data_IF_175851640132
#
_entry.id   IF_175851640132
#
_cell.length_a   1.000
_cell.length_b   1.000
_cell.length_c   1.000
_cell.angle_alpha   90.00
_cell.angle_beta   90.00
_cell.angle_gamma   90.00
#
_symmetry.space_group_name_H-M   'P 1'
#
loop_
_entity.id
_entity.type
_entity.pdbx_description
1 polymer ?
#
# COMPACT_ATOMS: atom_id res chain seq x y z
N UNK A 1 37.17 0.04 -5.43
CA UNK A 1 36.89 0.56 -6.59
C UNK A 1 35.60 1.42 -6.01
N UNK A 2 35.52 2.41 -6.53
CA UNK A 2 34.33 3.79 -6.00
C UNK A 2 33.24 3.44 -6.93
N UNK A 3 32.37 2.89 -5.74
CA UNK A 3 30.77 2.10 -6.36
C UNK A 3 30.38 3.68 -6.31
N UNK A 4 29.92 4.21 -7.59
CA UNK A 4 29.20 5.02 -8.36
C UNK A 4 27.90 4.19 -8.00
N UNK A 5 27.56 5.13 -6.60
CA UNK A 5 25.42 5.38 -6.30
C UNK A 5 24.77 5.54 -7.44
N UNK A 6 24.33 4.98 -8.22
CA UNK A 6 23.71 5.03 -9.32
C UNK A 6 22.37 5.17 -8.85
N UNK A 7 22.30 7.02 -8.79
CA UNK A 7 20.47 7.67 -8.44
C UNK A 7 19.65 7.72 -9.27
N UNK A 8 18.27 6.48 -9.32
CA UNK A 8 17.45 7.14 -9.85
C UNK A 8 16.07 7.87 -9.53
N UNK A 9 15.92 8.88 -11.22
CA UNK A 9 15.13 9.81 -10.79
C UNK A 9 13.59 9.69 -10.69
N UNK A 10 13.57 10.42 -10.51
CA UNK A 10 11.69 10.51 -10.39
C UNK A 10 11.17 11.08 -11.43
N UNK A 11 10.23 10.75 -12.46
CA UNK A 11 9.49 11.38 -13.54
C UNK A 11 8.25 12.23 -12.91
N UNK A 12 7.91 12.39 -14.00
CA UNK A 12 6.28 13.22 -13.69
C UNK A 12 5.66 12.23 -13.42
N UNK A 13 5.09 11.00 -14.05
CA UNK A 13 3.86 10.18 -13.40
C UNK A 13 4.64 9.79 -11.81
N UNK A 14 5.51 9.97 -11.25
CA UNK A 14 6.09 9.32 -10.01
C UNK A 14 5.66 10.46 -9.21
N UNK A 15 6.01 12.46 -9.30
CA UNK A 15 5.12 13.52 -8.73
C UNK A 15 3.49 12.96 -9.06
N UNK A 16 3.22 13.12 -10.31
CA UNK A 16 1.88 12.81 -9.93
C UNK A 16 0.89 12.20 -9.12
N UNK A 17 1.25 10.94 -8.74
CA UNK A 17 0.94 10.00 -8.01
C UNK A 17 1.21 10.12 -6.64
N UNK A 18 2.19 10.93 -6.48
CA UNK A 18 2.70 11.03 -5.03
C UNK A 18 1.66 12.48 -4.78
N UNK A 19 1.72 13.17 -5.11
CA UNK A 19 0.84 14.37 -5.23
C UNK A 19 -0.89 13.81 -5.25
N UNK A 20 -1.35 12.67 -6.10
CA UNK A 20 -2.61 11.93 -5.54
C UNK A 20 -2.81 11.37 -3.98
N UNK A 21 -1.71 10.84 -3.41
CA UNK A 21 -1.63 10.02 -2.07
C UNK A 21 -1.62 11.39 -1.36
N UNK A 22 -0.81 12.26 -1.57
CA UNK A 22 -0.65 13.49 -0.42
C UNK A 22 -1.94 14.11 -0.22
N UNK A 23 -2.92 14.45 -1.59
CA UNK A 23 -4.10 15.00 -1.49
C UNK A 23 -4.75 13.90 -0.72
N UNK A 24 -5.10 12.51 -1.07
CA UNK A 24 -5.78 11.71 -0.19
C UNK A 24 -5.63 11.58 1.17
N UNK A 25 -4.44 12.03 1.57
CA UNK A 25 -3.78 12.10 3.12
C UNK A 25 -4.46 13.39 3.83
N UNK A 26 -4.29 14.72 2.84
CA UNK A 26 -5.38 15.92 3.65
C UNK A 26 -6.79 15.53 3.46
N UNK A 27 -7.54 14.67 2.77
CA UNK A 27 -9.01 14.63 2.36
C UNK A 27 -9.34 13.90 3.83
N UNK A 28 -8.29 12.23 4.07
CA UNK A 28 -8.54 11.71 5.08
C UNK A 28 -8.06 12.41 6.67
N UNK A 29 -7.62 13.21 6.39
CA UNK A 29 -7.43 13.87 7.58
C UNK A 29 -8.10 14.59 8.56
N UNK A 30 -9.59 15.20 7.50
CA UNK A 30 -10.62 15.83 8.08
C UNK A 30 -11.68 15.24 8.79
N UNK A 31 -11.86 15.19 9.95
CA UNK A 31 -12.76 14.54 10.87
C UNK A 31 -12.78 12.94 11.05
N UNK A 32 -11.61 12.30 11.16
CA UNK A 32 -11.01 10.79 11.51
C UNK A 32 -12.12 10.48 11.82
N UNK A 33 -12.33 9.33 12.62
CA UNK A 33 -13.19 8.38 13.21
C UNK A 33 -12.67 8.68 14.43
N UNK A 34 -11.46 8.22 14.65
CA UNK A 34 -10.90 9.03 15.93
C UNK A 34 -9.14 9.26 15.96
N UNK A 35 -8.96 10.65 16.18
CA UNK A 35 -8.13 11.20 15.74
C UNK A 35 -6.55 10.92 16.33
N UNK A 36 -6.65 10.08 17.37
CA UNK A 36 -5.62 9.64 17.67
C UNK A 36 -4.72 7.81 17.37
N UNK A 37 -5.64 7.38 16.78
CA UNK A 37 -5.57 6.28 16.20
C UNK A 37 -4.93 6.57 14.89
N UNK A 38 -5.87 7.28 14.15
CA UNK A 38 -5.55 8.17 12.84
C UNK A 38 -4.05 8.38 12.87
N UNK A 39 -3.74 8.98 14.05
CA UNK A 39 -2.12 9.44 13.75
C UNK A 39 -0.84 8.91 14.33
N UNK A 40 -1.47 7.55 14.62
CA UNK A 40 -0.77 6.52 14.78
C UNK A 40 -0.91 5.71 13.33
N UNK A 41 -1.32 5.59 12.43
CA UNK A 41 -2.05 5.02 11.43
C UNK A 41 -0.88 5.53 10.71
N UNK A 42 -0.51 7.06 10.41
CA UNK A 42 -0.46 8.12 9.81
C UNK A 42 1.47 8.05 9.74
N UNK A 43 2.06 7.65 10.93
CA UNK A 43 3.14 7.17 11.48
C UNK A 43 3.60 6.01 10.43
N UNK A 44 3.12 5.20 10.41
CA UNK A 44 2.71 4.19 9.85
C UNK A 44 3.12 4.33 7.81
N UNK A 45 2.03 5.15 7.45
CA UNK A 45 2.22 5.39 6.36
C UNK A 45 3.54 6.24 5.76
N UNK A 46 3.99 7.21 6.70
CA UNK A 46 5.10 8.28 6.48
C UNK A 46 6.05 7.09 6.59
N UNK A 47 6.72 5.75 7.72
CA UNK A 47 7.73 5.59 7.06
C UNK A 47 7.63 4.84 6.16
N UNK A 48 6.66 4.62 5.52
CA UNK A 48 5.90 2.93 4.11
C UNK A 48 6.48 4.44 3.15
N UNK A 49 6.13 5.94 3.27
CA UNK A 49 6.43 6.85 1.99
C UNK A 49 7.94 6.46 1.75
N UNK A 50 8.44 6.79 2.95
CA UNK A 50 10.16 7.13 3.14
C UNK A 50 10.30 6.06 2.79
N UNK A 51 10.61 4.55 2.71
CA UNK A 51 11.05 3.30 2.37
C UNK A 51 10.91 3.60 0.54
N UNK A 52 9.50 3.57 0.05
CA UNK A 52 9.48 3.82 -1.02
C UNK A 52 10.30 5.11 -1.72
N UNK A 53 10.31 6.28 -1.58
CA UNK A 53 11.52 6.95 -1.59
C UNK A 53 12.73 6.39 -2.02
N UNK A 54 13.14 5.81 -0.61
CA UNK A 54 14.40 5.53 -0.63
C UNK A 54 14.61 4.45 -1.25
N UNK A 55 14.07 3.70 -1.78
CA UNK A 55 13.99 2.70 -2.51
C UNK A 55 14.10 2.56 -4.45
N UNK A 56 13.17 3.39 -4.46
CA UNK A 56 12.98 3.79 -5.28
C UNK A 56 14.25 5.06 -5.91
N UNK A 57 15.09 5.65 -5.56
CA UNK A 57 16.59 6.56 -5.30
C UNK A 57 17.07 5.40 -5.41
N UNK A 58 17.34 4.27 -4.22
CA UNK A 58 18.53 3.58 -4.53
C UNK A 58 18.66 2.51 -5.31
N UNK A 59 17.55 1.63 -5.49
CA UNK A 59 17.25 0.41 -6.34
C UNK A 59 16.80 0.78 -7.63
N UNK A 60 15.88 1.72 -7.95
CA UNK A 60 15.25 1.71 -9.08
C UNK A 60 13.83 1.05 -9.35
N UNK A 61 12.94 1.30 -9.04
CA UNK A 61 11.63 0.69 -9.20
C UNK A 61 11.04 0.99 -10.48
N UNK A 62 10.50 -0.78 -11.49
CA UNK A 62 9.74 0.19 -12.25
C UNK A 62 8.45 0.67 -12.20
N UNK A 63 8.20 1.50 -12.70
CA UNK A 63 6.78 2.52 -12.63
C UNK A 63 5.28 1.91 -12.50
N UNK A 64 5.51 0.93 -12.35
CA UNK A 64 3.96 -0.32 -12.15
C UNK A 64 4.10 -0.70 -10.88
N UNK A 65 5.27 -0.68 -10.26
CA UNK A 65 5.83 -0.97 -8.52
C UNK A 65 5.76 -0.44 -7.79
N UNK A 66 6.37 0.95 -8.65
CA UNK A 66 6.26 2.25 -7.74
C UNK A 66 4.37 2.50 -7.53
N UNK A 67 3.49 2.50 -8.48
CA UNK A 67 2.39 2.76 -8.65
C UNK A 67 1.15 1.64 -7.57
N UNK A 68 1.62 0.46 -7.87
CA UNK A 68 0.92 -0.32 -7.08
C UNK A 68 1.30 -0.60 -5.57
N UNK A 69 2.08 0.32 -5.11
CA UNK A 69 2.84 0.96 -3.50
C UNK A 69 1.80 1.68 -3.22
N UNK A 70 1.63 3.10 -3.98
CA UNK A 70 0.83 4.23 -3.98
C UNK A 70 -0.37 3.49 -3.61
N UNK A 71 -1.16 2.48 -4.67
CA UNK A 71 -2.38 2.28 -4.53
C UNK A 71 -2.54 1.53 -3.28
N UNK A 72 -1.42 0.68 -2.49
CA UNK A 72 -1.80 -0.16 -1.26
C UNK A 72 -1.96 1.58 -0.26
N UNK A 73 -1.09 2.47 -0.14
CA UNK A 73 -1.18 3.27 0.85
C UNK A 73 -2.15 4.01 0.25
N UNK A 74 -3.14 4.27 -0.70
CA UNK A 74 -4.49 4.89 -0.65
C UNK A 74 -5.15 3.85 0.06
N UNK A 75 -5.52 2.72 0.04
CA UNK A 75 -6.41 2.10 0.63
C UNK A 75 -5.88 1.85 2.42
N UNK A 76 -4.69 2.15 2.38
CA UNK A 76 -4.08 2.09 3.49
C UNK A 76 -4.70 3.32 4.34
N UNK A 77 -4.39 4.75 3.69
CA UNK A 77 -5.05 5.68 4.25
C UNK A 77 -6.73 6.04 4.63
N UNK A 78 -7.66 5.36 3.46
CA UNK A 78 -8.92 5.16 3.40
C UNK A 78 -9.43 4.16 4.63
N UNK A 79 -8.47 3.31 5.30
CA UNK A 79 -8.39 2.39 6.61
C UNK A 79 -8.27 3.29 7.62
N UNK A 80 -7.36 3.72 7.61
CA UNK A 80 -6.76 4.51 8.62
C UNK A 80 -8.19 5.33 9.11
N UNK A 81 -8.77 6.27 8.00
CA UNK A 81 -9.38 6.97 8.87
C UNK A 81 -10.95 6.63 9.18
N UNK A 82 -11.28 5.26 8.90
CA UNK A 82 -12.28 4.80 9.49
C UNK A 82 -12.15 3.31 10.18
N UNK A 83 -10.66 3.76 10.98
CA UNK A 83 -10.30 2.49 11.80
C UNK A 83 -10.17 0.92 11.71
N UNK A 84 -10.02 0.66 10.06
CA UNK A 84 -10.18 -0.46 9.52
C UNK A 84 -11.36 -1.09 9.57
N UNK A 85 -11.91 -1.40 10.52
CA UNK A 85 -13.34 -1.78 10.83
C UNK A 85 -14.77 -1.31 10.42
N UNK A 86 -14.57 -0.27 10.14
CA UNK A 86 -15.47 1.38 10.36
C UNK A 86 -15.89 1.25 8.88
N UNK A 87 -15.12 0.96 7.89
CA UNK A 87 -15.21 1.67 6.60
C UNK A 87 -16.70 1.03 5.60
N UNK A 88 -17.55 2.21 5.44
CA UNK A 88 -18.75 1.79 5.13
C UNK A 88 -19.08 0.90 3.59
N UNK A 89 -17.80 0.33 3.15
CA UNK A 89 -17.84 -0.16 1.96
C UNK A 89 -19.56 -1.11 1.70
N UNK A 90 -19.85 -1.88 2.58
CA UNK A 90 -21.00 -2.55 2.38
C UNK A 90 -22.17 -1.40 2.45
N UNK A 91 -22.60 -0.37 2.84
CA UNK A 91 -23.56 0.59 2.85
C UNK A 91 -23.32 1.05 1.18
N UNK A 92 -21.90 1.21 1.11
CA UNK A 92 -21.75 2.51 -0.07
C UNK A 92 -22.14 0.96 -1.34
N UNK A 93 -21.46 -0.27 -1.59
CA UNK A 93 -22.12 -1.22 -2.52
C UNK A 93 -23.70 -1.12 -2.56
N UNK A 94 -24.39 -1.03 -1.99
CA UNK A 94 -25.51 -1.39 -1.56
C UNK A 94 -26.72 0.04 -2.30
N UNK A 95 -26.01 1.16 -1.67
CA UNK A 95 -26.13 2.61 -2.24
C UNK A 95 -26.31 2.78 -3.93
N UNK A 96 -24.77 2.14 -4.52
CA UNK A 96 -24.28 2.47 -5.69
C UNK A 96 -24.75 1.30 -6.45
N UNK A 97 -24.45 0.18 -6.30
CA UNK A 97 -24.52 -1.01 -6.78
C UNK A 97 -25.73 -1.97 -6.71
N UNK A 98 -26.38 -1.79 -5.54
CA UNK A 98 -27.86 -2.40 -5.14
C UNK A 98 -27.38 -3.85 -5.06
N UNK A 99 -25.74 -4.03 -4.27
CA UNK A 99 -25.62 -5.24 -4.03
C UNK A 99 -25.20 -5.23 -1.97
N UNK A 100 -25.66 -6.38 -1.80
CA UNK A 100 -25.22 -6.50 -0.34
C UNK A 100 -23.98 -7.43 -0.32
N UNK A 101 -22.56 -7.07 -0.13
CA UNK A 101 -21.82 -8.15 -0.25
C UNK A 101 -21.76 -9.02 1.59
N UNK A 102 -22.10 -7.78 2.10
CA UNK A 102 -21.97 -9.03 3.52
C UNK A 102 -23.03 -9.85 3.68
N UNK A 103 -24.49 -9.94 2.77
CA UNK A 103 -25.51 -10.84 2.77
C UNK A 103 -25.14 -11.83 2.03
N UNK A 104 -24.31 -11.85 0.69
CA UNK A 104 -24.05 -12.25 -0.35
C UNK A 104 -22.99 -13.31 0.16
N UNK A 105 -21.70 -12.79 0.81
CA UNK A 105 -21.10 -14.03 1.56
C UNK A 105 -20.77 -14.46 3.05
N UNK A 106 -22.57 -13.97 3.69
CA UNK A 106 -22.07 -14.80 4.75
C UNK A 106 -21.66 -13.80 6.04
N UNK A 107 -20.94 -12.68 5.82
CA UNK A 107 -20.25 -11.93 6.70
C UNK A 107 -21.24 -11.59 7.60
N UNK A 108 -21.03 -11.56 9.15
CA UNK A 108 -21.77 -10.96 10.18
C UNK A 108 -20.54 -9.50 10.79
N UNK A 109 -19.82 -9.38 9.98
CA UNK A 109 -18.88 -8.19 10.51
C UNK A 109 -18.20 -7.12 9.56
N UNK A 110 -17.85 -5.95 9.35
CA UNK A 110 -17.37 -5.78 8.49
C UNK A 110 -15.54 -6.27 8.68
N UNK A 111 -15.54 -6.87 6.96
CA UNK A 111 -14.55 -7.39 6.84
C UNK A 111 -13.28 -6.03 5.97
N UNK A 112 -13.54 -5.23 6.13
CA UNK A 112 -12.28 -4.36 5.13
C UNK A 112 -10.70 -4.61 5.83
N UNK A 113 -10.45 -5.00 7.09
CA UNK A 113 -9.09 -4.92 7.73
C UNK A 113 -8.76 -6.04 6.85
N UNK A 114 -9.60 -7.01 6.62
CA UNK A 114 -9.19 -8.14 5.80
C UNK A 114 -8.64 -7.58 4.06
N UNK A 115 -9.33 -7.25 4.11
CA UNK A 115 -9.09 -6.43 2.10
C UNK A 115 -7.93 -6.11 2.14
N UNK A 116 -7.60 -4.91 3.41
CA UNK A 116 -6.39 -4.51 3.69
C UNK A 116 -4.95 -5.29 3.79
N UNK A 117 -5.15 -6.65 4.12
CA UNK A 117 -4.28 -7.59 3.84
C UNK A 117 -3.91 -8.31 3.09
N UNK A 118 -5.02 -8.36 2.30
CA UNK A 118 -4.82 -8.86 0.80
C UNK A 118 -4.42 -8.37 -0.10
N UNK A 119 -4.62 -6.57 0.01
CA UNK A 119 -4.08 -5.62 -1.05
C UNK A 119 -2.70 -5.66 -0.45
N UNK A 120 -2.44 -5.37 0.99
CA UNK A 120 -0.92 -5.57 0.92
C UNK A 120 -0.29 -6.47 0.48
N UNK A 121 -0.12 -7.80 0.55
CA UNK A 121 -0.40 -9.24 0.07
C UNK A 121 0.26 -9.10 -1.36
N UNK A 122 -0.70 -8.36 -2.28
CA UNK A 122 -0.87 -8.34 -3.38
C UNK A 122 -0.15 -7.01 -4.69
N UNK A 123 -0.58 -5.99 -3.90
CA UNK A 123 0.05 -4.50 -4.50
C UNK A 123 1.42 -4.67 -4.04
N UNK A 124 1.65 -5.11 -2.89
CA UNK A 124 3.07 -4.94 -2.45
C UNK A 124 4.12 -6.33 -3.14
N UNK A 125 3.69 -7.37 -3.68
CA UNK A 125 4.39 -8.14 -3.90
C UNK A 125 5.49 -7.89 -4.83
N UNK A 126 4.90 -7.16 -5.29
CA UNK A 126 6.39 -6.77 -7.04
C UNK A 126 7.57 -5.71 -6.33
N UNK A 127 6.91 -5.02 -5.58
CA UNK A 127 8.07 -4.55 -4.46
C UNK A 127 9.10 -5.07 -3.33
N UNK A 128 8.76 -5.93 -2.74
CA UNK A 128 9.34 -7.18 -1.62
C UNK A 128 10.17 -7.80 -2.99
N UNK A 129 9.29 -8.34 -3.71
CA UNK A 129 9.97 -9.19 -4.71
C UNK A 129 11.53 -8.18 -5.49
N UNK A 130 11.73 -7.14 -6.08
CA UNK A 130 12.69 -6.37 -6.63
C UNK A 130 13.72 -6.37 -5.19
N UNK A 131 12.86 -5.96 -4.06
CA UNK A 131 13.99 -5.57 -3.05
C UNK A 131 14.80 -6.97 -2.89
N UNK A 132 14.17 -8.25 -3.39
CA UNK A 132 14.71 -9.65 -2.50
C UNK A 132 15.87 -9.97 -3.88
N UNK A 133 15.67 -9.56 -5.02
CA UNK A 133 16.57 -9.60 -6.47
C UNK A 133 17.51 -8.61 -6.04
N UNK A 134 17.70 -7.64 -5.51
CA UNK A 134 18.67 -6.76 -5.20
C UNK A 134 19.55 -6.89 -3.89
N UNK A 135 19.01 -7.33 -2.87
CA UNK A 135 19.59 -7.66 -1.69
C UNK A 135 20.59 -9.07 -1.52
N UNK A 136 19.19 -9.94 -2.74
CA UNK A 136 20.30 -11.47 -2.56
C UNK A 136 19.99 -12.05 -4.10
N UNK A 137 21.03 -11.18 -4.38
CA UNK A 137 21.12 -11.80 -6.35
C UNK A 137 21.55 -13.26 -6.60
N UNK A 138 22.72 -13.45 -5.54
CA UNK A 138 22.74 -15.31 -5.58
C UNK A 138 21.85 -16.07 -5.53
N UNK A 139 20.48 -16.11 -5.00
CA UNK A 139 19.43 -16.40 -4.82
C UNK A 139 18.51 -16.93 -6.38
N UNK A 140 17.85 -17.83 -6.44
CA UNK A 140 16.94 -18.49 -7.64
C UNK A 140 15.74 -17.69 -7.43
N UNK A 141 15.13 -17.23 -8.85
CA UNK A 141 13.51 -16.94 -8.75
C UNK A 141 12.77 -17.27 -8.02
N UNK A 142 12.50 -18.63 -7.92
CA UNK A 142 11.95 -19.42 -7.21
C UNK A 142 11.65 -18.95 -5.91
N UNK A 143 13.29 -19.18 -5.38
CA UNK A 143 13.65 -19.24 -3.69
C UNK A 143 13.11 -17.28 -3.60
N UNK A 144 13.13 -16.26 -4.19
CA UNK A 144 12.89 -15.03 -4.10
C UNK A 144 11.06 -15.03 -3.82
N UNK A 145 10.42 -15.76 -4.68
CA UNK A 145 9.31 -15.71 -4.72
C UNK A 145 8.30 -16.60 -3.27
N UNK A 146 9.13 -17.38 -2.95
CA UNK A 146 8.37 -17.91 -1.72
C UNK A 146 9.03 -17.07 -0.75
N UNK A 147 10.01 -16.56 -0.39
CA UNK A 147 10.61 -15.07 0.25
C UNK A 147 9.52 -14.11 0.24
N UNK A 148 9.14 -13.64 -0.56
CA UNK A 148 8.05 -12.65 -0.79
C UNK A 148 6.49 -13.53 -0.30
N UNK A 149 6.47 -14.18 -0.49
CA UNK A 149 4.76 -14.83 -0.05
C UNK A 149 5.15 -15.38 1.82
N UNK A 150 6.13 -15.42 2.07
CA UNK A 150 6.18 -15.66 3.43
C UNK A 150 6.06 -13.90 4.53
N UNK A 151 6.44 -13.34 3.62
CA UNK A 151 7.25 -12.00 4.19
C UNK A 151 5.64 -11.01 3.81
N UNK A 152 4.47 -11.60 2.66
CA UNK A 152 3.71 -10.49 2.73
C UNK A 152 2.64 -11.32 3.62
N UNK A 153 2.43 -12.85 3.95
CA UNK A 153 1.16 -13.31 4.25
C UNK A 153 1.43 -13.26 5.96
#
# INVERSE_FOLDING_TARGET
>A
MLHTTIYHSFTQKHWFTLTILFIAIILASIHPLEFSSYLLHQVGTAFMLIVLILCQKKIGLSFSTFLLYICFLLVHVLAAHYLYSYVSYNDWMIQYLHFDLNNAMGWDRNMFDRFVHFFYGLLLYPFFYRLFQVWLPSLSPKIWFILVIQFVM
#
